data_IF_037947767335
#
_entry.id   IF_037947767335
#
_cell.length_a   1.000
_cell.length_b   1.000
_cell.length_c   1.000
_cell.angle_alpha   90.00
_cell.angle_beta   90.00
_cell.angle_gamma   90.00
#
_symmetry.space_group_name_H-M   'P 1'
#
loop_
_entity.id
_entity.type
_entity.pdbx_description
1 polymer ?
#
# COMPACT_ATOMS: atom_id res chain seq x y z
N UNK A 1 -8.05 9.25 -20.84
CA UNK A 1 -6.81 9.27 -20.49
C UNK A 1 -6.52 10.53 -19.63
N UNK A 2 -5.33 10.17 -18.63
CA UNK A 2 -5.49 10.97 -17.65
C UNK A 2 -6.16 9.90 -16.25
N UNK A 3 -5.43 8.84 -16.06
CA UNK A 3 -5.85 8.31 -14.53
C UNK A 3 -4.26 8.30 -13.56
N UNK A 4 -3.41 8.75 -14.21
CA UNK A 4 -2.01 8.59 -13.55
C UNK A 4 -1.13 9.94 -12.52
N UNK A 5 -2.06 10.95 -12.40
CA UNK A 5 -1.89 12.13 -12.26
C UNK A 5 -1.85 12.24 -10.60
N UNK A 6 -2.36 11.49 -9.86
CA UNK A 6 -3.48 11.84 -8.41
C UNK A 6 -2.80 10.50 -7.65
N UNK A 7 -2.29 9.31 -8.57
CA UNK A 7 -2.05 8.28 -7.31
C UNK A 7 -1.47 8.34 -6.12
N UNK A 8 -1.58 8.69 -5.03
CA UNK A 8 -0.57 8.96 -4.01
C UNK A 8 0.04 7.29 -3.56
N UNK A 9 1.04 6.91 -3.11
CA UNK A 9 1.47 6.23 -2.65
C UNK A 9 0.68 5.27 -1.83
N UNK A 10 -0.62 6.01 -1.60
CA UNK A 10 -1.39 5.10 -0.40
C UNK A 10 -2.49 4.64 -1.74
N UNK A 11 -2.58 5.03 -2.65
CA UNK A 11 -3.14 4.05 -3.82
C UNK A 11 -2.82 3.26 -4.48
N UNK A 12 -1.64 3.79 -4.80
CA UNK A 12 -1.20 2.60 -5.16
C UNK A 12 -0.42 1.30 -4.25
N UNK A 13 -0.29 1.72 -3.32
CA UNK A 13 -0.50 0.35 -1.96
C UNK A 13 -1.97 -0.19 -2.26
N UNK A 14 -3.01 0.32 -2.05
CA UNK A 14 -4.21 -0.02 -2.23
C UNK A 14 -4.13 -0.64 -3.31
N UNK A 15 -4.43 -0.18 -4.46
CA UNK A 15 -4.08 -1.29 -5.74
C UNK A 15 -3.38 -2.14 -5.74
N UNK A 16 -2.38 -2.63 -5.50
CA UNK A 16 -1.42 -3.49 -5.36
C UNK A 16 -2.08 -4.53 -4.02
N UNK A 17 -2.87 -4.25 -2.97
CA UNK A 17 -3.51 -5.07 -2.30
C UNK A 17 -4.88 -5.85 -2.65
N UNK A 18 -5.08 -5.03 -3.27
CA UNK A 18 -6.69 -5.64 -4.19
C UNK A 18 -6.35 -5.97 -5.21
N UNK A 19 -5.58 -5.76 -6.27
CA UNK A 19 -5.00 -7.03 -7.31
C UNK A 19 -4.43 -8.25 -6.97
N UNK A 20 -3.51 -7.88 -6.37
CA UNK A 20 -2.32 -9.25 -6.13
C UNK A 20 -2.37 -9.19 -4.12
N UNK A 21 -2.97 -9.69 -3.60
CA UNK A 21 -2.65 -9.58 -2.17
C UNK A 21 -1.76 -10.19 -1.59
N UNK A 22 -1.72 -11.88 -2.34
CA UNK A 22 -0.43 -12.75 -2.29
C UNK A 22 1.15 -12.14 -2.46
N UNK A 23 1.17 -11.08 -2.94
CA UNK A 23 2.43 -10.99 -3.16
C UNK A 23 3.07 -9.66 -1.22
N UNK A 24 1.55 -9.32 -1.00
CA UNK A 24 2.43 -8.84 0.46
C UNK A 24 2.77 -9.91 1.47
N UNK A 25 1.78 -11.43 1.38
CA UNK A 25 2.60 -12.52 2.37
C UNK A 25 4.03 -13.02 1.50
N UNK A 26 4.30 -12.96 0.17
CA UNK A 26 5.70 -13.26 -0.34
C UNK A 26 6.93 -12.42 -0.55
N UNK A 27 6.53 -11.35 -0.47
CA UNK A 27 7.51 -9.67 -0.89
C UNK A 27 7.78 -9.28 0.65
N UNK A 28 8.84 -9.41 1.20
CA UNK A 28 9.54 -8.73 1.98
C UNK A 28 8.61 -6.78 1.70
N UNK A 29 8.23 -6.23 2.64
CA UNK A 29 8.08 -5.14 2.78
C UNK A 29 9.24 -3.79 2.06
N UNK A 30 10.33 -4.17 2.32
CA UNK A 30 11.37 -3.52 1.62
C UNK A 30 11.64 -2.87 0.05
N UNK A 31 10.86 -4.78 -0.28
CA UNK A 31 10.69 -4.78 -1.76
C UNK A 31 9.99 -3.93 -2.43
N UNK A 32 8.59 -3.96 -1.60
CA UNK A 32 7.06 -3.75 -2.04
C UNK A 32 7.35 -2.16 -1.94
N UNK A 33 8.17 -1.33 -0.94
CA UNK A 33 8.16 -0.16 -0.95
C UNK A 33 9.32 0.74 -2.15
N UNK A 34 10.35 -0.39 -2.28
CA UNK A 34 11.10 0.13 -4.07
C UNK A 34 10.14 -0.06 -4.80
N UNK A 35 9.02 -0.67 -5.30
CA UNK A 35 8.45 -1.04 -6.18
C UNK A 35 7.37 -0.34 -6.00
N UNK A 36 6.97 0.28 -4.70
CA UNK A 36 5.36 1.47 -5.19
C UNK A 36 7.12 2.77 -5.25
N UNK A 37 7.74 2.80 -5.45
CA UNK A 37 8.66 3.92 -5.02
C UNK A 37 8.71 5.13 -3.66
N UNK A 38 8.46 4.58 -2.59
CA UNK A 38 8.58 4.98 -1.80
C UNK A 38 9.81 4.20 -0.64
N UNK A 39 10.33 4.98 0.25
CA UNK A 39 11.30 4.85 1.34
C UNK A 39 10.11 3.44 2.52
N UNK A 40 10.45 2.66 2.71
CA UNK A 40 10.20 1.52 3.46
C UNK A 40 9.56 1.99 4.97
N UNK A 41 10.29 3.41 5.45
CA UNK A 41 9.11 4.24 6.47
C UNK A 41 8.65 4.26 6.08
N UNK A 42 8.07 5.25 4.92
CA UNK A 42 6.66 5.62 4.48
C UNK A 42 5.52 4.72 4.12
N UNK A 43 5.94 3.37 3.67
CA UNK A 43 5.13 2.26 3.42
C UNK A 43 4.96 1.38 4.83
N UNK A 44 5.43 1.94 5.50
CA UNK A 44 4.74 1.20 6.90
C UNK A 44 4.05 2.03 7.71
N UNK A 45 4.40 3.32 7.66
CA UNK A 45 2.95 4.30 8.04
C UNK A 45 1.63 4.00 7.35
N UNK A 46 1.87 3.98 6.07
CA UNK A 46 0.81 3.74 5.07
C UNK A 46 0.18 2.17 5.36
N UNK A 47 0.97 1.26 5.77
CA UNK A 47 -0.03 -0.16 5.81
C UNK A 47 -0.18 0.35 7.60
N UNK A 48 0.04 0.86 8.51
CA UNK A 48 -0.19 1.11 9.92
C UNK A 48 -1.65 1.79 9.70
N UNK A 49 -1.65 2.92 9.36
CA UNK A 49 -2.92 3.89 8.80
C UNK A 49 -4.28 2.85 8.23
N UNK A 50 -3.91 1.80 7.04
CA UNK A 50 -4.31 1.28 6.26
C UNK A 50 -4.89 0.42 7.65
N UNK A 51 -4.66 -0.33 8.11
CA UNK A 51 -4.44 -1.73 9.10
C UNK A 51 -5.79 -0.71 10.23
N UNK A 52 -5.29 0.82 10.32
CA UNK A 52 -5.93 1.32 11.51
C UNK A 52 -7.49 1.67 11.14
N UNK A 53 -7.47 2.02 9.97
CA UNK A 53 -8.34 2.40 8.98
C UNK A 53 -9.72 1.19 9.08
N UNK A 54 -9.15 -0.21 8.67
CA UNK A 54 -9.98 -1.18 8.61
C UNK A 54 -10.60 -2.09 9.87
N UNK A 55 -10.29 -1.38 11.01
CA UNK A 55 -10.52 -2.08 11.99
C UNK A 55 -11.61 -0.80 12.24
N UNK A 56 -11.40 0.22 11.63
CA UNK A 56 -12.65 1.12 12.49
C UNK A 56 -13.86 0.93 11.61
N UNK A 57 -14.28 0.02 10.19
CA UNK A 57 -15.29 -0.33 9.58
C UNK A 57 -15.79 -1.52 9.93
N UNK A 58 -15.07 -2.00 10.92
CA UNK A 58 -15.66 -3.04 11.64
C UNK A 58 -15.98 -3.44 12.87
N UNK A 59 -16.58 -2.28 13.47
CA UNK A 59 -16.84 -1.83 14.69
C UNK A 59 -18.31 -1.21 14.97
#
# INVERSE_FOLDING_TARGET
>A
MYYLIHSTPKDRYLHLLDNRPELLDRVPQYQLASFIGVKPESLNRIRRRICREAMKVKA
#
